data_IF_313297016030
#
_entry.id   IF_313297016030
#
_cell.length_a   1.000
_cell.length_b   1.000
_cell.length_c   1.000
_cell.angle_alpha   90.00
_cell.angle_beta   90.00
_cell.angle_gamma   90.00
#
_symmetry.space_group_name_H-M   'P 1'
#
loop_
_entity.id
_entity.type
_entity.pdbx_description
1 polymer ?
#
# COMPACT_ATOMS: atom_id res chain seq x y z
N UNK A 1 5.68 8.30 6.07
CA UNK A 1 7.24 8.52 6.54
C UNK A 1 7.92 8.31 5.02
N UNK A 2 9.40 8.48 5.14
CA UNK A 2 10.39 7.25 3.83
C UNK A 2 10.55 5.94 4.54
N UNK A 3 10.50 5.12 3.19
CA UNK A 3 10.19 3.58 3.73
C UNK A 3 11.76 3.19 3.19
N UNK A 4 12.12 3.76 2.16
CA UNK A 4 13.22 3.32 1.96
C UNK A 4 14.39 4.82 1.50
N UNK A 5 15.48 5.35 2.41
CA UNK A 5 16.38 6.18 2.26
C UNK A 5 17.06 6.27 0.96
N UNK A 6 17.68 5.17 1.12
CA UNK A 6 18.54 5.10 -0.19
C UNK A 6 18.02 5.27 -1.25
N UNK A 7 16.92 5.24 -1.64
CA UNK A 7 16.16 4.93 -2.88
C UNK A 7 15.21 6.40 -2.88
N UNK A 8 15.05 7.13 -1.78
CA UNK A 8 14.32 8.02 -1.34
C UNK A 8 13.22 8.17 -1.55
N UNK A 9 12.11 6.44 -1.27
CA UNK A 9 10.90 6.05 -1.37
C UNK A 9 9.79 6.65 -0.48
N UNK A 10 8.74 7.41 -0.47
CA UNK A 10 7.72 7.72 0.63
C UNK A 10 6.72 6.49 0.74
N UNK A 11 6.32 6.53 2.10
CA UNK A 11 5.29 5.56 2.28
C UNK A 11 3.87 5.26 1.39
N UNK A 12 3.57 6.82 0.98
CA UNK A 12 2.41 7.26 0.40
C UNK A 12 2.57 6.49 -1.32
N UNK A 13 4.03 6.81 -1.73
CA UNK A 13 4.19 5.90 -3.23
C UNK A 13 4.19 4.50 -3.48
N UNK A 14 4.19 3.73 -2.50
CA UNK A 14 4.34 2.34 -2.07
C UNK A 14 2.96 2.17 -1.99
N UNK A 15 2.28 2.79 -1.04
CA UNK A 15 1.03 2.33 -0.79
C UNK A 15 0.77 2.23 -1.96
N UNK A 16 0.20 3.94 -2.54
CA UNK A 16 -0.26 3.99 -4.01
C UNK A 16 0.05 2.72 -4.87
N UNK A 17 0.88 2.13 -5.59
CA UNK A 17 1.34 1.51 -6.13
C UNK A 17 1.08 -0.14 -5.57
N UNK A 18 0.84 -0.19 -4.44
CA UNK A 18 0.09 -1.44 -3.57
C UNK A 18 -1.29 -1.47 -4.03
N UNK A 19 -2.03 0.09 -3.72
CA UNK A 19 -3.63 -0.19 -3.96
C UNK A 19 -3.32 -0.42 -5.53
N UNK A 20 -2.87 -0.04 -7.01
CA UNK A 20 -3.21 -0.37 -8.22
C UNK A 20 -2.75 -1.78 -8.58
N UNK A 21 -2.33 -2.70 -7.41
CA UNK A 21 -2.83 -3.81 -7.56
C UNK A 21 -1.02 -4.67 -7.44
N UNK A 22 -0.21 -3.81 -7.93
CA UNK A 22 1.44 -4.04 -7.53
C UNK A 22 1.61 -4.82 -6.37
N UNK A 23 2.36 -6.10 -6.69
CA UNK A 23 3.21 -6.62 -5.76
C UNK A 23 4.46 -6.05 -5.53
N UNK A 24 5.10 -6.40 -4.43
CA UNK A 24 6.73 -5.72 -3.68
C UNK A 24 7.84 -6.03 -4.94
N UNK A 25 7.85 -7.47 -5.27
CA UNK A 25 8.97 -7.57 -6.68
C UNK A 25 9.06 -6.26 -7.55
N UNK A 26 7.48 -6.14 -7.93
CA UNK A 26 7.14 -5.05 -9.35
C UNK A 26 7.80 -3.79 -8.94
N UNK A 27 7.17 -3.48 -7.75
CA UNK A 27 7.72 -2.09 -7.17
C UNK A 27 8.87 -2.20 -6.66
N UNK A 28 9.97 -3.11 -6.25
CA UNK A 28 10.76 -3.33 -6.62
C UNK A 28 11.55 -2.76 -7.97
N UNK A 29 11.07 -3.82 -8.52
CA UNK A 29 11.65 -3.51 -9.97
C UNK A 29 11.91 -1.98 -10.43
N UNK A 30 10.74 -1.12 -10.58
CA UNK A 30 9.98 0.39 -10.85
C UNK A 30 10.50 1.16 -10.30
N UNK A 31 11.12 1.04 -8.52
CA UNK A 31 11.27 2.27 -7.86
C UNK A 31 12.51 2.16 -7.07
N UNK A 32 13.22 0.77 -7.51
CA UNK A 32 14.40 0.46 -6.95
C UNK A 32 14.41 -0.06 -5.01
N UNK A 33 13.43 -0.16 -4.83
CA UNK A 33 13.26 -0.24 -3.04
C UNK A 33 13.83 -1.65 -2.65
N UNK A 34 14.45 -1.40 -1.53
CA UNK A 34 15.35 -2.65 -1.15
C UNK A 34 16.64 -2.83 -2.24
N UNK A 35 17.33 -2.59 -3.01
CA UNK A 35 18.15 -2.46 -3.90
C UNK A 35 19.56 -2.07 -3.30
N UNK A 36 19.50 -1.16 -2.78
CA UNK A 36 20.76 -0.82 -1.80
C UNK A 36 21.38 -1.75 -0.55
N UNK A 37 20.68 -1.29 0.93
CA UNK A 37 20.74 -1.49 1.96
C UNK A 37 20.24 -2.63 1.89
N UNK A 38 19.00 -3.17 1.54
CA UNK A 38 17.96 -4.21 1.75
C UNK A 38 17.55 -3.66 3.35
N UNK A 39 17.39 -2.91 4.14
CA UNK A 39 16.50 -2.70 5.54
C UNK A 39 15.78 -2.25 5.71
N UNK A 40 14.43 -1.80 4.46
CA UNK A 40 13.83 -1.53 4.24
C UNK A 40 12.93 -2.83 3.87
N UNK A 41 13.23 -3.58 3.56
CA UNK A 41 12.46 -4.85 3.00
C UNK A 41 11.38 -5.79 3.59
N UNK A 42 11.47 -5.70 4.90
CA UNK A 42 10.23 -6.55 5.51
C UNK A 42 9.18 -5.29 5.72
N UNK A 43 9.35 -4.21 6.12
CA UNK A 43 8.49 -3.15 6.40
C UNK A 43 7.76 -2.65 5.21
N UNK A 44 8.69 -2.56 4.28
CA UNK A 44 7.95 -2.40 2.22
C UNK A 44 7.13 -3.81 2.31
N UNK A 45 7.54 -4.83 2.48
CA UNK A 45 6.75 -5.91 2.30
C UNK A 45 5.01 -5.71 2.72
N UNK A 46 5.56 -5.55 4.18
CA UNK A 46 4.10 -5.53 5.00
C UNK A 46 3.14 -4.17 4.95
N UNK A 47 4.24 -3.14 4.34
CA UNK A 47 2.89 -2.10 3.71
C UNK A 47 2.16 -2.40 2.23
N UNK A 48 3.13 -3.14 1.57
CA UNK A 48 2.22 -3.86 0.58
C UNK A 48 1.33 -4.67 0.62
N UNK A 49 1.32 -5.52 1.62
CA UNK A 49 0.20 -6.66 1.96
C UNK A 49 -0.58 -5.64 2.65
N UNK A 50 -0.67 -5.12 3.52
CA UNK A 50 -1.68 -3.64 4.27
C UNK A 50 -2.34 -3.62 3.45
N UNK A 51 -1.52 -2.51 2.53
CA UNK A 51 -2.74 -1.71 1.33
C UNK A 51 -3.18 -2.45 0.13
N UNK A 52 -2.99 -4.09 -0.08
CA UNK A 52 -3.89 -4.76 -0.83
C UNK A 52 -5.42 -5.33 0.06
N UNK A 53 -5.01 -5.73 1.27
CA UNK A 53 -5.86 -5.46 2.33
C UNK A 53 -7.18 -4.57 2.48
N UNK A 54 -8.16 -4.63 1.54
CA UNK A 54 -9.32 -3.68 0.75
C UNK A 54 -9.73 -3.44 2.69
N UNK A 55 -9.84 -2.26 3.30
CA UNK A 55 -10.69 -2.35 4.42
C UNK A 55 -12.03 -2.53 4.20
N UNK A 56 -12.97 -3.04 4.60
CA UNK A 56 -14.48 -3.16 4.26
C UNK A 56 -14.85 -1.39 4.79
N UNK A 57 -14.72 -0.41 4.04
CA UNK A 57 -15.74 0.79 3.70
C UNK A 57 -16.81 0.36 4.18
N UNK A 58 -17.37 0.69 5.68
CA UNK A 58 -18.65 0.35 6.12
C UNK A 58 -19.48 1.65 4.89
N UNK A 59 -20.19 0.16 4.81
CA UNK A 59 -21.58 0.35 3.63
C UNK A 59 -22.37 1.26 4.69
N UNK A 60 -22.66 2.25 4.45
CA UNK A 60 -23.64 3.56 4.86
C UNK A 60 -25.15 2.77 4.34
N UNK A 61 -25.83 1.93 4.82
CA UNK A 61 -26.99 1.36 4.24
C UNK A 61 -27.72 2.23 5.04
N UNK A 62 -28.03 3.95 3.96
CA UNK A 62 -29.45 4.03 4.00
C UNK A 62 -30.75 3.28 4.22
N UNK A 63 -31.15 2.60 5.20
CA UNK A 63 -32.43 2.34 5.01
C UNK A 63 -33.10 3.17 5.13
N UNK A 64 -34.30 3.22 3.68
CA UNK A 64 -35.25 3.63 3.61
C UNK A 64 -36.14 3.35 4.48
N UNK A 65 -36.49 3.40 5.60
CA UNK A 65 -37.97 2.85 6.30
C UNK A 65 -38.91 3.89 5.95
N UNK A 66 -39.91 2.76 4.65
CA UNK A 66 -41.21 3.25 4.22
C UNK A 66 -42.31 2.90 4.86
N UNK A 67 -42.80 4.19 5.70
CA UNK A 67 -43.83 4.13 6.82
C UNK A 67 -44.47 5.03 5.51
N UNK A 68 -45.97 3.91 5.28
CA UNK A 68 -47.06 4.92 4.37
C UNK A 68 -47.63 3.71 3.46
#
# INVERSE_FOLDING_TARGET
MYVCICNRLKEDLIRSLAEQGLGFEEIQAITGCSNTCGSCRSYAEDLVLSAQIRPHKPLSLHVLAGTG
#
